data_IF_317851159653
#
_entry.id   IF_317851159653
#
_cell.length_a   1.000
_cell.length_b   1.000
_cell.length_c   1.000
_cell.angle_alpha   90.00
_cell.angle_beta   90.00
_cell.angle_gamma   90.00
#
_symmetry.space_group_name_H-M   'P 1'
#
loop_
_entity.id
_entity.type
_entity.pdbx_description
1 polymer ?
#
# COMPACT_ATOMS: atom_id res chain seq x y z
N UNK A 1 10.37 -5.79 10.93
CA UNK A 1 9.84 -5.50 9.80
C UNK A 1 10.92 -6.44 8.57
N UNK A 2 11.00 -5.94 7.25
CA UNK A 2 11.82 -6.49 6.18
C UNK A 2 12.64 -5.43 5.13
N UNK A 3 13.55 -5.93 5.37
CA UNK A 3 14.59 -4.62 4.95
C UNK A 3 14.84 -4.04 3.55
N UNK A 4 13.78 -5.18 2.24
CA UNK A 4 13.71 -4.65 1.45
C UNK A 4 12.23 -3.84 0.74
N UNK A 5 11.58 -3.60 2.08
CA UNK A 5 9.93 -3.06 2.26
C UNK A 5 9.82 -2.02 1.24
N UNK A 6 10.84 -1.05 1.28
CA UNK A 6 11.03 0.28 0.54
C UNK A 6 10.87 0.51 -0.92
N UNK A 7 12.16 -0.27 -0.69
CA UNK A 7 13.26 -0.71 -2.22
C UNK A 7 12.23 -1.45 -3.23
N UNK A 8 11.91 -2.36 -2.64
CA UNK A 8 10.86 -3.25 -3.36
C UNK A 8 9.62 -2.50 -4.05
N UNK A 9 8.98 -1.91 -3.32
CA UNK A 9 7.73 -1.11 -3.30
C UNK A 9 7.74 0.36 -4.23
N UNK A 10 9.05 0.80 -4.18
CA UNK A 10 9.73 1.87 -5.16
C UNK A 10 9.71 0.86 -6.52
N UNK A 11 10.26 0.17 -6.98
CA UNK A 11 10.43 -0.64 -7.82
C UNK A 11 9.48 -1.72 -8.74
N UNK A 12 8.41 -1.81 -7.42
CA UNK A 12 7.61 -2.51 -7.91
C UNK A 12 6.21 -1.42 -8.70
N UNK A 13 6.15 -0.17 -7.87
CA UNK A 13 5.30 0.99 -8.72
C UNK A 13 6.02 1.55 -9.60
N UNK A 14 7.44 1.84 -9.77
CA UNK A 14 7.55 2.18 -11.17
C UNK A 14 7.61 1.01 -12.11
N UNK A 15 7.90 -0.36 -12.17
CA UNK A 15 7.22 -1.09 -12.95
C UNK A 15 6.01 -1.16 -13.48
N UNK A 16 5.40 -0.81 -12.53
CA UNK A 16 3.86 -0.66 -12.87
C UNK A 16 3.57 0.33 -14.64
N UNK A 17 4.16 1.44 -13.91
CA UNK A 17 4.12 3.20 -14.39
C UNK A 17 5.14 2.86 -16.10
N UNK A 18 6.26 1.96 -15.92
CA UNK A 18 6.42 1.10 -17.03
C UNK A 18 5.50 0.06 -17.67
N UNK A 19 4.79 -0.54 -17.74
CA UNK A 19 3.70 -1.35 -18.17
C UNK A 19 2.69 -0.21 -18.58
N UNK A 20 2.34 0.75 -18.10
CA UNK A 20 1.31 1.40 -18.68
C UNK A 20 1.56 2.16 -19.64
N UNK A 21 3.25 2.94 -19.61
CA UNK A 21 3.48 3.35 -20.80
C UNK A 21 3.58 2.70 -21.69
N UNK A 22 4.43 1.40 -21.70
CA UNK A 22 5.03 0.97 -23.17
C UNK A 22 3.97 -0.42 -23.55
N UNK A 23 2.41 -0.23 -22.81
CA UNK A 23 1.93 -1.92 -23.59
C UNK A 23 0.89 -0.87 -23.64
N UNK A 24 0.04 0.20 -22.45
CA UNK A 24 -1.20 1.00 -22.60
C UNK A 24 -1.25 2.28 -23.13
N UNK A 25 0.01 2.49 -23.59
CA UNK A 25 -0.07 4.08 -24.32
C UNK A 25 0.09 5.19 -23.77
N UNK A 26 0.05 5.01 -22.12
CA UNK A 26 0.33 6.35 -21.23
C UNK A 26 1.08 6.79 -21.61
N UNK A 27 0.67 8.41 -21.43
CA UNK A 27 1.83 9.68 -21.63
C UNK A 27 2.25 10.13 -20.21
N UNK A 28 1.10 10.10 -18.93
CA UNK A 28 1.92 10.70 -17.55
C UNK A 28 2.78 9.95 -17.09
N UNK A 29 2.76 10.38 -15.75
CA UNK A 29 3.65 9.90 -14.82
C UNK A 29 2.72 8.95 -13.68
N UNK A 30 3.17 8.04 -12.96
CA UNK A 30 2.73 7.46 -11.24
C UNK A 30 1.93 8.45 -10.96
N UNK A 31 0.83 8.79 -10.76
CA UNK A 31 0.08 9.62 -9.69
C UNK A 31 0.08 9.05 -8.30
N UNK A 32 -0.09 10.31 -7.73
CA UNK A 32 0.44 9.53 -6.04
C UNK A 32 -1.24 10.35 -4.98
N UNK A 33 -2.01 9.68 -4.06
CA UNK A 33 -2.62 10.22 -3.42
C UNK A 33 -2.32 11.08 -2.48
N UNK A 34 -1.94 12.18 -1.79
CA UNK A 34 -2.12 13.08 -0.96
C UNK A 34 -2.78 12.74 0.47
N UNK A 35 -2.50 11.67 1.41
CA UNK A 35 -3.18 11.68 2.44
C UNK A 35 -3.56 12.42 2.79
N UNK A 36 -3.30 13.71 4.04
CA UNK A 36 -2.99 14.59 4.54
C UNK A 36 -4.50 15.35 3.58
N UNK A 37 -4.26 15.51 2.67
CA UNK A 37 -5.50 17.07 1.79
C UNK A 37 -6.85 16.01 2.29
N UNK A 38 -7.15 14.46 2.24
CA UNK A 38 -8.45 14.11 1.88
C UNK A 38 -8.83 13.12 3.01
N UNK A 39 -7.36 13.22 4.34
CA UNK A 39 -7.81 12.58 5.47
C UNK A 39 -8.96 12.67 6.50
N UNK A 40 -8.98 13.76 5.95
CA UNK A 40 -10.81 14.37 7.21
C UNK A 40 -12.38 13.72 6.41
N UNK A 41 -12.38 13.61 4.78
CA UNK A 41 -13.31 13.00 4.27
C UNK A 41 -13.04 12.54 2.94
N UNK A 42 -12.76 11.62 3.29
CA UNK A 42 -12.42 10.37 1.77
C UNK A 42 -13.33 10.16 0.69
N UNK A 43 -14.97 10.06 1.48
CA UNK A 43 -15.80 9.71 0.65
C UNK A 43 -15.96 11.33 -0.35
N UNK A 44 -15.87 12.07 0.40
CA UNK A 44 -15.99 13.67 -0.68
C UNK A 44 -14.75 14.00 -1.29
N UNK A 45 -13.32 12.78 -1.20
CA UNK A 45 -12.64 13.29 -2.28
C UNK A 45 -13.07 13.07 -3.35
N UNK A 46 -12.19 14.09 -4.99
CA UNK A 46 -12.81 13.52 -6.52
C UNK A 46 -12.16 11.97 -6.40
N UNK A 47 -11.39 11.59 -6.07
CA UNK A 47 -10.62 10.54 -5.99
C UNK A 47 -11.95 9.15 -5.85
N UNK A 48 -12.82 9.34 -5.28
CA UNK A 48 -14.05 8.39 -5.03
C UNK A 48 -15.63 9.16 -5.34
N UNK A 49 -15.73 9.71 -6.16
CA UNK A 49 -16.37 10.22 -6.09
C UNK A 49 -17.81 9.67 -7.21
N UNK A 50 -17.18 8.30 -7.79
CA UNK A 50 -17.75 7.66 -8.97
C UNK A 50 -17.92 8.16 -10.14
N UNK A 51 -17.18 8.97 -10.38
CA UNK A 51 -17.60 9.76 -12.41
C UNK A 51 -16.14 8.68 -12.81
N UNK A 52 -16.37 8.99 -13.91
CA UNK A 52 -15.25 8.07 -14.97
C UNK A 52 -13.80 8.76 -14.87
N UNK A 53 -14.01 9.56 -13.72
CA UNK A 53 -11.87 10.19 -13.76
C UNK A 53 -11.96 10.17 -12.54
N UNK A 54 -12.67 9.30 -11.56
CA UNK A 54 -12.21 8.80 -10.27
C UNK A 54 -11.19 7.47 -10.46
N UNK A 55 -11.07 7.26 -9.27
CA UNK A 55 -10.91 6.14 -9.08
C UNK A 55 -11.85 4.88 -8.38
N UNK A 56 -12.67 4.74 -8.91
CA UNK A 56 -14.26 4.89 -8.79
C UNK A 56 -14.45 5.18 -7.65
N UNK A 57 -15.93 4.58 -7.20
CA UNK A 57 -16.65 5.23 -5.72
C UNK A 57 -16.84 3.85 -4.80
N UNK A 58 -17.28 4.30 -3.90
CA UNK A 58 -17.02 2.75 -2.59
C UNK A 58 -17.91 1.21 -3.19
N UNK A 59 -18.01 0.62 -2.34
CA UNK A 59 -18.51 -0.70 -2.33
C UNK A 59 -20.16 -0.40 -2.11
N UNK A 60 -20.87 -1.07 -2.49
CA UNK A 60 -22.14 -1.16 -2.42
C UNK A 60 -22.25 -1.80 -0.90
N UNK A 61 -23.61 -1.00 -0.31
CA UNK A 61 -23.27 -1.36 1.48
C UNK A 61 -23.77 -2.70 1.68
N UNK A 62 -22.56 -3.48 2.42
CA UNK A 62 -23.09 -4.21 3.37
C UNK A 62 -22.55 -4.22 4.74
N UNK A 63 -23.81 -5.24 5.17
CA UNK A 63 -22.90 -4.68 6.94
C UNK A 63 -21.77 -5.74 7.43
N UNK A 64 -20.54 -5.25 8.05
CA UNK A 64 -19.79 -6.22 8.82
C UNK A 64 -19.27 -5.41 9.87
N UNK A 65 -18.77 -6.21 10.71
CA UNK A 65 -18.54 -5.53 12.44
C UNK A 65 -17.26 -4.86 12.45
N UNK A 66 -16.71 -4.26 11.17
CA UNK A 66 -15.63 -3.90 11.17
C UNK A 66 -14.13 -4.47 10.79
N UNK A 67 -13.19 -4.26 10.65
CA UNK A 67 -11.71 -5.01 10.61
C UNK A 67 -10.74 -5.08 11.46
N UNK A 68 -10.52 -6.53 11.74
CA UNK A 68 -9.69 -6.54 12.78
C UNK A 68 -8.10 -6.14 12.30
N UNK A 69 -7.52 -5.53 13.10
CA UNK A 69 -5.99 -5.18 13.01
C UNK A 69 -5.20 -6.03 14.13
N UNK A 70 -4.19 -6.80 13.88
CA UNK A 70 -3.60 -6.92 12.37
C UNK A 70 -4.53 -7.89 11.75
N UNK A 71 -5.59 -8.89 12.47
CA UNK A 71 -6.07 -9.25 11.60
C UNK A 71 -7.26 -9.54 12.88
N UNK A 72 -8.94 -10.57 11.82
CA UNK A 72 -9.97 -10.56 12.19
C UNK A 72 -9.35 -11.63 13.42
N UNK A 73 -8.85 -12.63 13.32
CA UNK A 73 -8.54 -13.87 14.33
C UNK A 73 -8.17 -13.27 15.63
N UNK A 74 -7.37 -12.09 15.93
CA UNK A 74 -6.30 -11.75 16.69
C UNK A 74 -6.19 -10.43 16.97
N UNK A 75 -6.97 -9.55 16.78
CA UNK A 75 -6.55 -7.97 16.54
C UNK A 75 -6.72 -7.63 18.14
N UNK A 76 -5.38 -6.04 17.99
CA UNK A 76 -4.78 -5.32 18.89
C UNK A 76 -6.08 -4.10 19.17
N UNK A 77 -6.84 -4.05 17.94
CA UNK A 77 -8.27 -3.09 17.46
C UNK A 77 -8.95 -3.36 16.55
N UNK A 78 -9.53 -2.85 16.55
CA UNK A 78 -10.41 -2.75 15.25
C UNK A 78 -11.24 -1.54 14.75
N UNK A 79 -10.94 -1.33 13.25
CA UNK A 79 -11.43 -0.18 12.47
C UNK A 79 -12.88 0.10 12.38
N UNK A 80 -13.50 0.81 12.69
CA UNK A 80 -15.17 0.97 12.40
C UNK A 80 -15.15 0.84 11.16
N UNK A 81 -16.69 0.27 10.98
CA UNK A 81 -16.80 -0.28 9.35
C UNK A 81 -17.21 0.83 8.74
N UNK A 82 -16.92 0.92 7.58
CA UNK A 82 -17.41 2.27 6.78
C UNK A 82 -18.88 1.60 6.01
N UNK A 83 -19.48 2.84 4.74
CA UNK A 83 -20.44 2.48 4.49
C UNK A 83 -20.55 1.48 3.08
N UNK A 84 -19.49 0.69 2.65
CA UNK A 84 -19.32 0.13 1.83
C UNK A 84 -19.47 -1.98 1.15
N UNK A 85 -18.68 -2.20 1.54
CA UNK A 85 -17.85 -3.50 1.45
C UNK A 85 -18.49 -4.31 0.57
N UNK A 86 -19.19 -4.19 -0.18
CA UNK A 86 -19.85 -4.84 -1.44
C UNK A 86 -19.20 -4.65 -2.49
N UNK A 87 -20.01 -5.04 -3.99
CA UNK A 87 -19.01 -4.57 -5.14
C UNK A 87 -18.95 -2.91 -5.25
N UNK A 88 -17.64 -2.57 -6.03
CA UNK A 88 -17.67 -1.08 -6.55
C UNK A 88 -18.94 -1.40 -8.22
N UNK A 89 -19.74 -0.34 -8.33
CA UNK A 89 -21.04 -0.05 -8.79
C UNK A 89 -20.61 1.08 -9.86
N UNK A 90 -19.80 2.33 -9.27
CA UNK A 90 -19.62 3.26 -10.06
C UNK A 90 -18.20 3.86 -10.54
N UNK A 91 -17.48 4.29 -11.70
CA UNK A 91 -16.38 4.55 -11.79
C UNK A 91 -16.06 3.51 -13.04
N UNK A 92 -14.91 3.63 -13.57
CA UNK A 92 -14.09 2.96 -14.30
C UNK A 92 -13.49 1.69 -13.83
N UNK A 93 -13.46 1.09 -12.90
CA UNK A 93 -13.26 0.33 -12.14
C UNK A 93 -14.95 -0.10 -11.47
N UNK A 94 -15.85 -0.33 -11.72
CA UNK A 94 -17.40 -0.50 -11.54
C UNK A 94 -17.52 -2.43 -12.16
N UNK A 95 -16.77 -2.67 -13.15
CA UNK A 95 -16.64 -3.87 -13.51
C UNK A 95 -15.72 -4.78 -13.38
N UNK A 96 -14.50 -4.15 -13.09
CA UNK A 96 -13.10 -5.07 -12.56
C UNK A 96 -13.58 -6.39 -12.22
N UNK A 97 -13.28 -7.34 -12.94
CA UNK A 97 -12.93 -8.61 -12.15
C UNK A 97 -11.28 -8.79 -11.50
N UNK A 98 -11.44 -9.18 -10.43
CA UNK A 98 -10.72 -9.23 -9.43
C UNK A 98 -9.98 -11.00 -9.72
N UNK A 99 -8.48 -11.30 -10.17
CA UNK A 99 -8.61 -12.88 -10.87
C UNK A 99 -7.85 -13.83 -9.27
N UNK A 100 -7.36 -13.02 -8.85
CA UNK A 100 -6.33 -13.83 -7.91
C UNK A 100 -6.41 -13.23 -6.15
N UNK A 101 -5.88 -14.23 -5.67
CA UNK A 101 -6.22 -14.09 -3.68
C UNK A 101 -7.76 -14.44 -3.68
N UNK A 102 -8.57 -14.18 -2.49
CA UNK A 102 -7.64 -13.48 -1.03
C UNK A 102 -6.96 -14.71 -0.58
N UNK A 103 -5.79 -13.80 -0.07
CA UNK A 103 -5.15 -15.01 0.58
C UNK A 103 -5.17 -14.47 2.50
N UNK A 104 -5.10 -13.26 2.67
CA UNK A 104 -5.65 -12.86 4.19
C UNK A 104 -6.43 -12.08 3.90
N UNK A 105 -7.94 -12.10 3.99
CA UNK A 105 -9.28 -11.41 3.78
C UNK A 105 -9.29 -10.58 4.86
N UNK A 106 -9.31 -9.24 4.56
CA UNK A 106 -9.86 -8.17 5.32
C UNK A 106 -11.54 -8.34 6.35
N UNK A 107 -12.35 -8.91 5.39
CA UNK A 107 -13.43 -9.13 5.12
C UNK A 107 -13.86 -10.22 5.79
N UNK A 108 -15.19 -10.59 6.62
CA UNK A 108 -14.95 -12.60 7.11
C UNK A 108 -16.18 -13.23 6.28
N UNK A 109 -16.45 -12.44 4.80
CA UNK A 109 -17.21 -13.16 4.21
C UNK A 109 -16.81 -13.46 2.48
N UNK A 110 -15.42 -13.53 3.12
CA UNK A 110 -14.84 -13.82 1.50
C UNK A 110 -14.25 -15.18 1.81
N UNK A 111 -14.17 -16.65 0.52
CA UNK A 111 -13.65 -17.07 0.35
C UNK A 111 -12.38 -16.91 -0.20
N UNK A 112 -11.38 -17.74 0.71
CA UNK A 112 -9.95 -17.74 0.45
C UNK A 112 -9.37 -17.95 -1.11
N UNK A 113 -8.82 -18.49 -1.39
CA UNK A 113 -8.18 -18.59 -2.68
C UNK A 113 -7.75 -20.12 -2.37
N UNK A 114 -8.20 -20.71 -3.64
CA UNK A 114 -7.70 -21.88 -3.70
C UNK A 114 -6.61 -22.83 -3.87
N UNK A 115 -5.55 -21.71 -3.93
CA UNK A 115 -4.79 -21.92 -3.76
C UNK A 115 -3.71 -21.13 -2.86
N UNK A 116 -3.02 -22.00 -1.93
CA UNK A 116 -2.65 -20.80 -0.56
C UNK A 116 -1.71 -20.12 -0.81
N UNK A 117 -0.67 -20.34 -2.45
CA UNK A 117 -0.42 -18.97 -2.14
C UNK A 117 -0.72 -17.45 -3.13
N UNK A 118 -2.65 -17.76 -3.21
CA UNK A 118 -2.90 -16.72 -3.82
C UNK A 118 -3.14 -17.11 -5.65
N UNK A 119 -2.55 -17.83 -6.15
CA UNK A 119 -2.55 -17.53 -8.01
C UNK A 119 -3.36 -18.74 -8.13
N UNK A 120 -4.25 -18.97 -7.44
CA UNK A 120 -5.57 -20.08 -8.12
C UNK A 120 -6.31 -19.16 -8.89
N UNK A 121 -7.39 -19.70 -9.91
CA UNK A 121 -7.68 -18.53 -10.42
C UNK A 121 -9.51 -18.41 -9.69
N UNK A 122 -9.84 -17.24 -8.84
CA UNK A 122 -10.97 -16.70 -8.65
C UNK A 122 -11.17 -15.60 -8.71
N UNK A 123 -12.38 -15.86 -9.73
CA UNK A 123 -12.76 -14.37 -10.38
C UNK A 123 -13.83 -13.91 -9.14
N UNK A 124 -13.75 -12.73 -9.05
CA UNK A 124 -14.51 -11.84 -7.93
C UNK A 124 -14.78 -10.71 -8.54
N UNK A 125 -15.92 -9.46 -8.32
CA UNK A 125 -16.01 -7.92 -8.38
C UNK A 125 -15.25 -7.79 -7.47
N UNK A 126 -14.33 -6.18 -7.72
CA UNK A 126 -13.79 -5.59 -6.88
C UNK A 126 -14.81 -4.98 -5.70
N UNK A 127 -14.26 -5.25 -4.40
CA UNK A 127 -14.87 -4.92 -3.19
C UNK A 127 -14.57 -3.87 -2.63
N UNK A 128 -14.83 -3.09 -2.37
CA UNK A 128 -14.44 -1.59 -0.72
C UNK A 128 -15.51 -0.92 0.01
N UNK A 129 -14.42 -0.60 0.89
CA UNK A 129 -15.03 -0.40 2.37
C UNK A 129 -14.13 1.01 2.47
N UNK A 130 -14.91 2.85 2.04
CA UNK A 130 -14.26 3.29 2.51
C UNK A 130 -14.24 3.79 3.47
N UNK A 131 -13.02 3.61 4.36
CA UNK A 131 -13.19 3.71 6.06
C UNK A 131 -12.53 5.27 6.41
N UNK A 132 -13.09 5.89 6.85
CA UNK A 132 -13.08 7.48 7.45
C UNK A 132 -12.02 6.90 9.06
N UNK A 133 -12.30 6.02 9.55
CA UNK A 133 -11.69 5.54 10.67
C UNK A 133 -10.70 5.26 10.51
N UNK A 134 -10.00 4.80 9.61
CA UNK A 134 -8.73 4.42 9.29
C UNK A 134 -7.85 5.58 8.74
N UNK A 135 -8.48 6.53 8.20
CA UNK A 135 -7.61 7.83 7.64
C UNK A 135 -7.63 8.87 8.68
N UNK A 136 -8.49 8.84 9.65
CA UNK A 136 -8.20 9.80 11.05
C UNK A 136 -7.24 9.29 12.11
N UNK A 137 -7.22 8.14 11.50
CA UNK A 137 -6.44 7.13 13.10
C UNK A 137 -4.57 7.30 12.19
N UNK A 138 -4.46 6.91 10.88
CA UNK A 138 -3.24 7.17 10.58
C UNK A 138 -2.81 7.99 9.15
N UNK A 139 -3.86 9.05 8.58
CA UNK A 139 -3.12 9.56 7.58
C UNK A 139 -3.09 10.78 7.63
N UNK A 140 -3.09 11.53 9.07
CA UNK A 140 -3.42 13.22 8.82
C UNK A 140 -2.38 13.71 8.42
N UNK A 141 -2.33 15.04 9.11
CA UNK A 141 -1.01 16.09 8.28
C UNK A 141 0.08 15.40 9.97
N UNK A 142 -0.42 16.03 11.22
CA UNK A 142 0.11 15.78 12.52
C UNK A 142 1.14 14.36 12.31
N UNK A 143 0.38 13.30 11.44
CA UNK A 143 1.20 11.88 12.12
C UNK A 143 2.36 11.73 10.71
N UNK A 144 1.90 12.34 9.31
CA UNK A 144 2.80 12.73 8.09
C UNK A 144 3.96 13.31 8.80
N UNK A 145 3.89 14.54 9.26
CA UNK A 145 4.79 15.08 9.73
C UNK A 145 5.73 14.68 10.96
N UNK A 146 5.12 14.13 11.76
CA UNK A 146 6.24 13.57 13.04
C UNK A 146 7.06 12.12 12.51
N UNK A 147 6.13 11.25 11.68
CA UNK A 147 6.77 10.05 10.90
C UNK A 147 8.12 11.06 10.05
N UNK A 148 7.96 12.21 9.37
CA UNK A 148 9.10 12.71 9.01
C UNK A 148 10.16 13.10 9.14
N UNK A 149 9.99 13.76 10.63
CA UNK A 149 10.56 14.49 11.52
C UNK A 149 11.16 13.98 13.13
N UNK A 150 10.34 12.74 13.63
CA UNK A 150 11.00 12.31 14.18
C UNK A 150 11.50 10.99 14.13
N UNK A 151 11.62 10.44 12.74
CA UNK A 151 12.19 9.45 12.66
C UNK A 151 13.69 9.64 12.17
N UNK A 152 14.23 9.48 13.10
CA UNK A 152 15.95 9.63 12.99
C UNK A 152 16.72 8.59 11.99
N UNK A 153 16.52 7.13 11.80
CA UNK A 153 16.64 6.21 11.24
C UNK A 153 16.04 5.29 10.75
N UNK A 154 16.21 4.89 9.39
CA UNK A 154 15.67 3.85 8.68
C UNK A 154 14.56 3.07 9.53
N UNK A 155 15.41 1.98 10.05
CA UNK A 155 14.26 1.36 10.96
C UNK A 155 12.78 1.86 11.76
N UNK A 156 13.74 2.91 12.35
CA UNK A 156 12.46 3.78 13.14
C UNK A 156 11.83 4.27 12.12
N UNK A 157 11.56 4.82 11.05
CA UNK A 157 10.74 5.12 9.73
C UNK A 157 10.05 4.58 9.32
N UNK A 158 10.62 3.06 9.01
CA UNK A 158 9.76 1.97 8.41
C UNK A 158 8.59 1.36 9.46
N UNK A 159 8.83 1.09 10.46
CA UNK A 159 8.49 0.66 12.12
C UNK A 159 7.42 1.39 12.09
N UNK A 160 7.52 2.97 11.97
CA UNK A 160 6.30 3.28 12.59
C UNK A 160 5.71 4.06 11.35
N UNK A 161 6.44 3.87 9.94
CA UNK A 161 5.26 4.06 9.05
C UNK A 161 4.22 2.95 9.04
N UNK A 162 4.57 1.18 9.44
CA UNK A 162 3.66 0.38 9.35
C UNK A 162 2.79 0.24 10.24
N UNK A 163 3.10 0.82 11.50
CA UNK A 163 2.01 0.72 12.73
C UNK A 163 2.57 0.10 14.08
N UNK A 164 2.38 0.30 15.04
CA UNK A 164 2.20 -0.41 16.42
C UNK A 164 0.86 -0.78 16.79
N UNK A 165 0.88 -1.85 16.21
CA UNK A 165 -0.69 -2.16 16.71
C UNK A 165 -1.24 -2.11 18.36
N UNK A 166 -0.51 -3.18 19.32
CA UNK A 166 -0.59 -3.13 20.14
C UNK A 166 -0.55 -1.81 21.23
N UNK A 167 0.30 -0.78 20.39
CA UNK A 167 0.27 0.78 21.00
C UNK A 167 -1.14 1.49 20.40
N UNK A 168 -2.14 0.88 20.00
CA UNK A 168 -2.90 1.63 18.71
C UNK A 168 -2.95 2.30 18.04
N UNK A 169 -1.56 2.24 17.03
CA UNK A 169 -1.28 2.84 16.31
C UNK A 169 -1.22 2.40 14.87
N UNK A 170 -2.04 2.77 14.23
CA UNK A 170 -1.68 1.92 12.82
C UNK A 170 -0.95 2.39 11.88
N UNK A 171 -0.04 3.08 11.68
CA UNK A 171 0.93 3.86 10.95
C UNK A 171 0.01 3.79 9.47
N UNK A 172 0.60 5.01 8.60
CA UNK A 172 0.36 5.60 7.43
C UNK A 172 0.44 4.52 6.53
N UNK A 173 1.25 2.92 6.34
CA UNK A 173 0.93 2.35 5.53
C UNK A 173 -0.21 1.57 5.32
N UNK A 174 -0.31 0.96 6.92
CA UNK A 174 -1.29 0.27 6.88
C UNK A 174 -2.91 0.70 6.83
N UNK A 175 -2.72 2.42 7.32
CA UNK A 175 -3.92 3.41 7.64
C UNK A 175 -4.38 3.01 5.93
N UNK A 176 -3.37 3.30 5.13
CA UNK A 176 -3.67 3.66 3.37
C UNK A 176 -3.82 2.40 2.82
N UNK A 177 -3.78 1.15 3.13
CA UNK A 177 -4.73 0.18 2.62
C UNK A 177 -5.82 0.62 2.70
N UNK A 178 -6.51 0.23 4.47
CA UNK A 178 -7.85 0.45 4.97
C UNK A 178 -8.48 1.65 4.09
N UNK A 179 -7.88 2.61 3.65
CA UNK A 179 -8.70 4.02 3.23
C UNK A 179 -9.76 2.95 1.92
N UNK A 180 -9.18 2.35 1.47
CA UNK A 180 -10.18 1.58 0.65
C UNK A 180 -10.61 0.24 0.85
N UNK A 181 -9.98 -0.80 1.66
CA UNK A 181 -10.17 -1.56 2.22
C UNK A 181 -10.72 -3.02 1.70
N UNK A 182 -11.63 -3.68 1.77
CA UNK A 182 -12.46 -4.83 1.28
C UNK A 182 -11.87 -5.62 0.80
N UNK A 183 -11.63 -6.01 -0.62
CA UNK A 183 -11.28 -7.13 -1.19
C UNK A 183 -11.05 -6.77 -2.77
N UNK A 184 -9.49 -6.85 -2.78
CA UNK A 184 -8.27 -6.64 -2.35
C UNK A 184 -7.87 -6.18 -1.55
N UNK A 185 -8.04 -5.18 -1.44
CA UNK A 185 -7.48 -3.59 -1.26
C UNK A 185 -6.85 -4.18 0.12
N UNK A 186 -7.67 -4.54 1.19
CA UNK A 186 -7.42 -4.79 3.07
C UNK A 186 -6.58 -5.88 2.80
N UNK A 187 -6.27 -6.94 1.76
CA UNK A 187 -5.23 -7.98 2.11
C UNK A 187 -3.75 -8.10 1.43
N UNK A 188 -3.01 -8.41 2.80
CA UNK A 188 -1.61 -7.97 2.75
C UNK A 188 -0.83 -8.95 1.91
N UNK A 189 -1.40 -9.68 0.80
CA UNK A 189 -0.91 -10.55 -0.09
C UNK A 189 -1.29 -9.35 -1.73
N UNK A 190 -2.84 -9.61 -1.67
CA UNK A 190 -2.79 -9.34 -3.18
C UNK A 190 -3.46 -8.30 -3.37
N UNK A 191 -3.41 -7.22 -2.28
CA UNK A 191 -3.85 -5.91 -2.58
C UNK A 191 -3.28 -4.81 -3.65
N UNK A 192 -2.61 -5.10 -4.21
CA UNK A 192 -2.34 -5.25 -5.63
C UNK A 192 -3.33 -4.73 -6.82
N UNK A 193 -4.58 -5.89 -6.61
CA UNK A 193 -5.34 -6.23 -7.50
C UNK A 193 -6.30 -4.96 -7.55
N UNK A 194 -6.67 -4.05 -6.19
CA UNK A 194 -7.00 -2.70 -6.53
C UNK A 194 -5.92 -1.82 -6.75
N UNK A 195 -6.63 -0.81 -8.43
CA UNK A 195 -5.88 0.08 -8.90
C UNK A 195 -5.47 0.91 -7.78
N UNK A 196 -6.08 1.38 -6.76
CA UNK A 196 -5.83 2.36 -5.94
C UNK A 196 -4.39 2.35 -4.67
N UNK A 197 -4.55 1.03 -4.72
CA UNK A 197 -2.43 0.41 -4.43
C UNK A 197 -1.55 1.12 -4.92
N UNK A 198 -1.29 1.38 -6.38
CA UNK A 198 -0.24 2.01 -6.80
C UNK A 198 -0.29 3.62 -6.66
N UNK A 199 -1.83 4.49 -6.00
CA UNK A 199 -1.45 5.69 -6.33
C UNK A 199 -0.80 5.98 -3.76
N UNK A 200 -1.46 4.55 -3.44
CA UNK A 200 -1.00 4.58 -2.14
C UNK A 200 0.29 4.55 -2.05
N UNK A 201 0.99 3.39 -2.76
CA UNK A 201 2.21 3.11 -2.29
C UNK A 201 3.68 4.38 -3.19
N UNK A 202 3.03 5.04 -4.15
CA UNK A 202 3.49 6.11 -5.18
C UNK A 202 3.71 7.49 -3.92
N UNK A 203 2.61 7.73 -2.86
CA UNK A 203 2.50 8.05 -1.78
C UNK A 203 3.57 8.13 -0.84
N UNK A 204 3.68 6.43 -0.33
CA UNK A 204 4.56 5.76 0.17
C UNK A 204 6.35 6.16 0.09
N UNK A 205 6.34 5.96 -1.21
CA UNK A 205 7.77 6.32 -2.16
C UNK A 205 7.75 7.52 -1.85
N UNK A 206 6.69 8.65 -2.09
CA UNK A 206 7.64 9.88 -1.91
C UNK A 206 7.63 10.25 -0.73
N UNK A 207 6.55 9.92 0.60
CA UNK A 207 6.81 10.01 2.01
C UNK A 207 8.44 9.80 2.37
N UNK A 208 8.76 8.60 1.95
CA UNK A 208 10.70 8.03 2.11
C UNK A 208 11.34 9.13 1.44
N UNK A 209 11.06 8.97 0.10
CA UNK A 209 11.60 10.12 -0.74
C UNK A 209 11.81 11.70 -0.29
N UNK A 210 11.00 12.16 0.54
CA UNK A 210 10.93 13.22 1.59
C UNK A 210 12.09 13.07 2.62
N UNK A 211 11.89 12.18 2.86
CA UNK A 211 12.58 12.32 4.12
C UNK A 211 14.11 11.38 4.07
N UNK A 212 14.73 10.58 3.08
CA UNK A 212 15.79 10.77 2.38
C UNK A 212 16.65 12.23 2.19
N UNK A 213 15.30 12.85 1.74
CA UNK A 213 15.93 14.28 1.12
C UNK A 213 16.05 15.82 2.16
N UNK A 214 15.45 14.83 3.67
CA UNK A 214 15.96 15.75 5.11
C UNK A 214 17.71 15.35 5.25
N UNK A 215 18.20 14.57 4.60
CA UNK A 215 19.68 14.35 4.83
C UNK A 215 20.34 13.14 4.31
N UNK A 216 20.08 13.47 3.26
CA UNK A 216 20.82 13.05 1.70
C UNK A 216 21.91 11.72 2.03
N UNK A 217 22.99 11.90 2.52
CA UNK A 217 24.66 11.91 2.30
C UNK A 217 23.86 10.68 3.80
N UNK A 218 23.10 10.70 4.87
CA UNK A 218 23.11 9.70 5.66
C UNK A 218 21.49 8.60 5.36
N UNK A 219 21.03 9.13 4.46
CA UNK A 219 19.66 8.34 4.53
C UNK A 219 19.11 7.50 2.88
N UNK A 220 20.24 8.68 1.77
CA UNK A 220 20.19 7.93 0.84
C UNK A 220 20.38 5.94 0.77
N UNK A 221 21.22 5.84 1.17
CA UNK A 221 21.73 4.07 1.07
C UNK A 221 21.84 3.57 2.47
N UNK A 222 20.66 3.60 3.06
CA UNK A 222 20.82 2.89 4.31
C UNK A 222 19.41 1.71 3.87
N UNK A 223 20.07 0.96 5.07
CA UNK A 223 19.08 -0.90 4.96
C UNK A 223 18.92 -0.82 5.94
N UNK A 224 18.10 -1.57 7.01
CA UNK A 224 17.96 -2.05 8.68
C UNK A 224 17.11 -3.00 8.40
N UNK A 225 17.04 -3.87 9.08
CA UNK A 225 15.94 -4.98 9.48
C UNK A 225 16.00 -6.03 8.86
N UNK A 226 15.54 -7.20 8.74
CA UNK A 226 15.91 -8.84 8.27
C UNK A 226 15.65 -8.76 6.80
N UNK A 227 15.88 -9.70 6.25
CA UNK A 227 15.65 -10.55 4.63
C UNK A 227 13.67 -10.89 5.10
N UNK A 228 14.10 -11.71 6.18
CA UNK A 228 12.45 -12.12 6.33
C UNK A 228 11.21 -11.27 6.92
N UNK A 229 10.27 -11.14 6.77
CA UNK A 229 9.45 -10.49 7.22
C UNK A 229 9.23 -10.71 9.16
N UNK A 230 9.29 -9.69 9.77
CA UNK A 230 9.50 -9.85 11.15
C UNK A 230 10.41 -10.81 12.04
N UNK A 231 11.49 -11.16 11.09
CA UNK A 231 12.18 -12.14 11.03
C UNK A 231 11.75 -13.60 11.53
N UNK A 232 10.64 -14.23 10.67
CA UNK A 232 10.18 -15.05 10.47
C UNK A 232 10.11 -15.95 9.28
N UNK A 233 10.41 -17.12 9.16
CA UNK A 233 11.91 -17.75 10.13
C UNK A 233 13.29 -16.32 10.24
N UNK A 234 13.97 -16.85 10.97
CA UNK A 234 15.31 -16.13 11.84
C UNK A 234 15.65 -16.39 10.59
N UNK A 235 16.38 -14.59 9.63
CA UNK A 235 17.22 -14.67 9.08
C UNK A 235 18.35 -13.56 9.59
N UNK A 236 19.17 -13.54 8.15
CA UNK A 236 20.23 -12.21 8.51
C UNK A 236 19.58 -10.86 8.33
N UNK A 237 20.16 -9.82 8.69
CA UNK A 237 19.69 -8.54 8.21
C UNK A 237 20.09 -8.45 6.35
N UNK A 238 18.90 -7.67 6.09
CA UNK A 238 18.71 -7.06 4.47
C UNK A 238 20.38 -6.47 4.32
N UNK A 239 20.55 -6.45 3.14
CA UNK A 239 22.01 -5.37 2.54
C UNK A 239 21.56 -5.29 1.39
N UNK A 240 22.77 -3.75 1.03
CA UNK A 240 22.32 -3.16 -0.38
C UNK A 240 22.51 -4.41 -1.31
N UNK A 241 22.93 -5.14 -1.27
CA UNK A 241 23.94 -6.09 -2.22
C UNK A 241 22.54 -7.21 -2.09
N UNK A 242 21.74 -7.05 -1.65
CA UNK A 242 20.61 -8.66 -1.55
C UNK A 242 19.69 -8.16 -3.12
N UNK A 243 19.27 -9.40 -3.65
CA UNK A 243 18.40 -8.71 -4.77
C UNK A 243 17.08 -8.88 -4.37
N UNK A 244 16.36 -8.21 -5.11
CA UNK A 244 14.96 -7.65 -5.24
C UNK A 244 14.22 -8.52 -6.30
N UNK A 245 13.32 -9.64 -6.14
CA UNK A 245 12.70 -10.35 -7.01
C UNK A 245 11.06 -9.43 -7.63
N UNK A 246 10.80 -9.13 -8.77
CA UNK A 246 9.74 -9.08 -9.00
C UNK A 246 8.71 -10.14 -9.83
N UNK A 247 9.56 -11.03 -9.87
CA UNK A 247 9.18 -11.99 -10.70
C UNK A 247 8.92 -11.90 -11.98
N UNK A 248 7.99 -12.44 -12.56
CA UNK A 248 7.42 -12.75 -14.06
C UNK A 248 7.07 -10.78 -14.72
N UNK A 249 6.58 -9.69 -13.28
CA UNK A 249 6.60 -8.59 -14.01
C UNK A 249 8.04 -7.54 -14.11
N UNK A 250 9.35 -7.90 -13.80
CA UNK A 250 10.50 -6.96 -14.30
C UNK A 250 11.46 -8.25 -13.93
N UNK A 251 12.65 -7.93 -14.04
CA UNK A 251 14.08 -8.60 -14.11
C UNK A 251 14.53 -8.21 -12.44
N UNK A 252 15.12 -8.85 -11.58
CA UNK A 252 15.39 -8.70 -10.23
C UNK A 252 16.66 -7.97 -10.51
N UNK A 253 16.70 -6.80 -9.40
CA UNK A 253 17.78 -5.90 -9.23
C UNK A 253 18.23 -5.89 -7.73
N UNK A 254 19.43 -5.37 -7.51
CA UNK A 254 19.75 -5.47 -6.11
C UNK A 254 19.15 -4.10 -5.22
N UNK A 255 18.69 -4.15 -3.94
CA UNK A 255 18.31 -2.89 -3.38
C UNK A 255 18.92 -1.72 -3.34
N UNK A 256 20.18 -1.45 -3.82
CA UNK A 256 20.87 -0.12 -4.25
C UNK A 256 20.44 0.40 -5.06
N UNK A 257 20.13 -0.31 -6.23
CA UNK A 257 20.19 -0.04 -7.47
C UNK A 257 18.19 0.86 -7.36
N UNK A 258 17.84 0.79 -6.53
CA UNK A 258 16.48 1.26 -6.38
C UNK A 258 16.11 2.48 -4.65
N UNK A 259 17.61 2.48 -4.14
CA UNK A 259 17.66 3.70 -2.73
C UNK A 259 17.52 4.96 -3.98
N UNK A 260 17.83 5.41 -5.03
CA UNK A 260 17.69 6.72 -5.10
C UNK A 260 17.19 6.88 -6.48
N UNK A 261 16.10 8.03 -6.57
CA UNK A 261 14.79 8.30 -7.67
C UNK A 261 15.96 8.75 -8.87
N UNK A 262 16.68 9.49 -8.64
CA UNK A 262 17.44 9.67 -9.44
C UNK A 262 18.99 9.36 -10.45
N UNK A 263 18.80 7.77 -9.70
CA UNK A 263 19.78 7.24 -10.77
C UNK A 263 19.67 5.42 -11.09
N UNK A 264 20.70 4.96 -11.85
CA UNK A 264 20.09 4.14 -12.49
C UNK A 264 18.44 4.03 -13.54
N UNK A 265 18.19 3.26 -13.17
CA UNK A 265 16.70 2.74 -14.01
C UNK A 265 15.88 4.24 -14.13
N UNK A 266 15.99 4.47 -12.46
CA UNK A 266 14.78 5.65 -12.00
C UNK A 266 15.22 7.04 -12.33
N UNK A 267 14.35 7.74 -12.96
CA UNK A 267 14.74 9.26 -13.48
C UNK A 267 13.32 10.31 -12.94
N UNK A 268 13.31 10.33 -11.28
CA UNK A 268 11.93 11.49 -11.50
C UNK A 268 12.09 11.83 -10.00
N UNK A 269 11.17 12.65 -9.61
CA UNK A 269 11.21 13.45 -8.56
C UNK A 269 9.58 13.64 -8.45
N UNK A 270 9.48 14.08 -7.13
CA UNK A 270 7.81 14.42 -6.57
C UNK A 270 7.57 16.03 -6.70
N UNK A 271 6.34 16.37 -6.58
CA UNK A 271 5.79 17.62 -6.77
C UNK A 271 5.06 17.79 -6.11
#
# INVERSE_FOLDING_TARGET
>A
MQGNFLSWHRYFTWTYEQALRNECGYRGYQPYINWAKYAHDIAGSPLFDGSDLSMSGNGAYSPHPGVGIPSNAAPDFVLQPGNGSGCVTTGPFKDLTVNLGPVAPALNNLTTNPQPNGLGYNPRCLRRDLSQDAANRGSTEPIIYDLLTKSKDIHTFQTTMQGDFPADYIGVHTAGHFWVGGDPGGDLFTSPGDPFFYLHHANLDRTWWIWQNLDPERRTYVVADTVTLNNLPPSRNATLEDLMDLGVNAPAIRLKDAMSTLRGRFCYGYV
#
